data_IF_515268431524
#
_entry.id   IF_515268431524
#
_cell.length_a   1.000
_cell.length_b   1.000
_cell.length_c   1.000
_cell.angle_alpha   90.00
_cell.angle_beta   90.00
_cell.angle_gamma   90.00
#
_symmetry.space_group_name_H-M   'P 1'
#
loop_
_entity.id
_entity.type
_entity.pdbx_description
1 polymer ?
#
# COMPACT_ATOMS: atom_id res chain seq x y z
N UNK A 1 3.48 1.39 0.54
CA UNK A 1 4.83 1.21 -0.30
C UNK A 1 4.06 0.53 -1.50
N UNK A 2 3.56 -0.45 -1.82
CA UNK A 2 3.07 -0.99 -3.12
C UNK A 2 2.87 -0.26 -4.26
N UNK A 3 1.84 0.85 -4.05
CA UNK A 3 1.24 2.03 -4.74
C UNK A 3 2.60 2.35 -5.62
N UNK A 4 3.41 2.74 -4.65
CA UNK A 4 4.67 3.84 -5.33
C UNK A 4 5.85 2.65 -5.86
N UNK A 5 5.58 1.76 -5.58
CA UNK A 5 6.54 0.59 -6.35
C UNK A 5 5.84 0.38 -7.46
N UNK A 6 4.52 0.21 -7.57
CA UNK A 6 3.65 -0.09 -9.17
C UNK A 6 4.29 1.16 -9.92
N UNK A 7 3.87 2.04 -9.56
CA UNK A 7 4.29 3.46 -10.17
C UNK A 7 5.47 3.63 -10.86
N UNK A 8 6.51 3.31 -10.16
CA UNK A 8 8.28 2.95 -10.16
C UNK A 8 8.46 2.17 -11.28
N UNK A 9 7.53 0.89 -11.25
CA UNK A 9 7.86 -0.05 -12.27
C UNK A 9 7.42 0.32 -13.63
N UNK A 10 6.09 0.67 -13.22
CA UNK A 10 5.26 0.70 -14.97
C UNK A 10 5.47 2.13 -15.57
N UNK A 11 6.19 2.92 -14.87
CA UNK A 11 6.35 4.47 -15.37
C UNK A 11 7.82 4.38 -16.01
N UNK A 12 8.94 4.10 -14.60
CA UNK A 12 10.14 4.23 -14.96
C UNK A 12 10.76 2.86 -15.55
N UNK A 13 10.27 1.75 -15.33
CA UNK A 13 11.21 0.60 -15.49
C UNK A 13 11.24 -0.88 -15.87
N UNK A 14 9.76 -0.58 -16.85
CA UNK A 14 9.19 -1.65 -17.29
C UNK A 14 9.96 -3.20 -17.43
N UNK A 15 11.55 -2.87 -17.71
CA UNK A 15 11.76 -3.53 -17.93
C UNK A 15 12.60 -4.79 -17.20
N UNK A 16 12.43 -4.00 -15.37
CA UNK A 16 12.37 -5.49 -14.53
C UNK A 16 10.94 -6.07 -13.97
N UNK A 17 10.08 -6.20 -15.25
CA UNK A 17 9.26 -7.01 -14.65
C UNK A 17 9.61 -8.45 -15.63
N UNK A 18 9.15 -9.10 -15.24
CA UNK A 18 8.85 -10.85 -16.07
C UNK A 18 8.48 -11.27 -17.26
N UNK A 19 8.57 -11.22 -18.62
CA UNK A 19 8.24 -10.72 -19.74
C UNK A 19 6.78 -11.19 -20.22
N UNK A 20 5.87 -11.99 -19.52
CA UNK A 20 4.83 -12.83 -19.44
C UNK A 20 3.73 -11.48 -19.09
N UNK A 21 4.54 -11.12 -17.65
CA UNK A 21 3.85 -10.12 -16.86
C UNK A 21 3.53 -8.38 -17.51
N UNK A 22 4.99 -8.46 -18.50
CA UNK A 22 5.10 -7.16 -19.03
C UNK A 22 3.77 -7.64 -20.22
N UNK A 23 3.41 -8.09 -20.74
CA UNK A 23 2.97 -8.10 -22.12
C UNK A 23 1.25 -7.93 -21.58
N UNK A 24 1.22 -9.12 -20.48
CA UNK A 24 -0.43 -8.52 -19.77
C UNK A 24 -0.41 -7.32 -19.20
N UNK A 25 0.35 -6.43 -18.96
CA UNK A 25 0.15 -5.19 -18.52
C UNK A 25 0.16 -4.07 -19.06
N UNK A 26 1.18 -4.51 -19.96
CA UNK A 26 0.96 -3.48 -21.53
C UNK A 26 -0.10 -3.63 -22.37
N UNK A 27 -0.65 -4.79 -22.49
CA UNK A 27 -1.58 -5.37 -23.90
C UNK A 27 -3.06 -4.29 -22.97
N UNK A 28 -3.42 -4.31 -21.22
CA UNK A 28 -4.20 -3.60 -20.36
C UNK A 28 -4.14 -2.48 -20.32
N UNK A 29 -3.23 -1.85 -21.05
CA UNK A 29 -2.84 -0.12 -20.90
C UNK A 29 -2.87 0.19 -22.75
N UNK A 30 -3.25 -0.47 -23.39
CA UNK A 30 -3.59 -0.30 -24.84
C UNK A 30 -4.78 0.68 -24.76
N UNK A 31 -4.84 2.04 -25.42
CA UNK A 31 -6.04 2.74 -25.44
C UNK A 31 -6.47 3.43 -23.71
N UNK A 32 -5.35 3.45 -23.11
CA UNK A 32 -5.63 4.20 -21.79
C UNK A 32 -5.38 5.55 -21.72
N UNK A 33 -6.20 6.87 -21.22
CA UNK A 33 -5.67 8.11 -22.25
C UNK A 33 -5.31 8.59 -20.69
N UNK A 34 -4.65 8.01 -19.69
CA UNK A 34 -4.49 8.12 -18.26
C UNK A 34 -3.02 7.69 -17.75
N UNK A 35 -1.98 8.46 -17.12
CA UNK A 35 -1.02 7.82 -16.77
C UNK A 35 -1.24 7.09 -15.37
N UNK A 36 -0.09 6.11 -15.29
CA UNK A 36 0.12 5.13 -14.68
C UNK A 36 -0.03 5.88 -13.19
N UNK A 37 0.37 7.03 -12.99
CA UNK A 37 0.21 7.74 -11.31
C UNK A 37 -1.15 8.29 -11.14
N UNK A 38 -2.01 8.73 -11.90
CA UNK A 38 -3.51 9.38 -12.05
C UNK A 38 -4.28 7.94 -11.69
N UNK A 39 -3.93 6.91 -12.83
CA UNK A 39 -4.76 5.71 -12.13
C UNK A 39 -4.82 4.89 -11.03
N UNK A 40 -3.30 5.16 -10.48
CA UNK A 40 -3.64 4.92 -9.15
C UNK A 40 -4.26 5.45 -8.00
N UNK A 41 -4.07 7.04 -7.94
CA UNK A 41 -4.70 8.13 -6.99
C UNK A 41 -6.01 8.23 -7.72
N UNK A 42 -6.70 7.82 -8.99
CA UNK A 42 -8.21 7.39 -8.84
C UNK A 42 -8.28 6.08 -8.14
N UNK A 43 -7.71 5.17 -8.25
CA UNK A 43 -8.34 3.89 -8.42
C UNK A 43 -8.30 3.98 -6.16
N UNK A 44 -7.23 4.40 -5.62
CA UNK A 44 -7.40 4.73 -4.24
C UNK A 44 -8.60 5.49 -3.47
N UNK A 45 -8.70 6.87 -4.13
CA UNK A 45 -9.82 7.58 -3.75
C UNK A 45 -11.28 7.10 -4.44
N UNK A 46 -10.97 6.14 -4.73
CA UNK A 46 -12.80 5.27 -5.30
C UNK A 46 -12.52 3.96 -4.07
N UNK A 47 -11.71 3.31 -3.47
CA UNK A 47 -11.78 2.51 -2.65
C UNK A 47 -11.73 3.75 -1.32
N UNK A 48 -11.30 4.44 -1.45
CA UNK A 48 -11.36 5.19 -0.24
C UNK A 48 -12.76 5.34 0.30
N UNK A 49 -13.48 6.24 -0.55
CA UNK A 49 -14.84 6.60 -0.80
C UNK A 49 -15.38 5.50 -0.31
N UNK A 50 -15.48 4.36 -1.00
CA UNK A 50 -16.55 3.39 -0.81
C UNK A 50 -15.90 2.92 0.52
N UNK A 51 -15.11 2.72 1.28
CA UNK A 51 -14.51 2.67 2.49
C UNK A 51 -15.18 3.35 3.29
N UNK A 52 -15.62 4.66 3.44
CA UNK A 52 -15.86 5.80 4.14
C UNK A 52 -17.10 5.47 4.04
N UNK A 53 -17.56 5.42 3.07
CA UNK A 53 -19.58 5.38 2.62
C UNK A 53 -20.24 4.04 3.48
N UNK A 54 -19.16 3.13 3.90
CA UNK A 54 -19.33 1.54 4.10
C UNK A 54 -19.22 1.58 5.52
N UNK A 55 -18.26 2.63 6.54
CA UNK A 55 -18.36 2.78 7.65
C UNK A 55 -19.27 3.93 8.07
N UNK A 56 -20.13 4.62 7.27
CA UNK A 56 -21.14 5.88 8.00
C UNK A 56 -22.42 5.32 7.47
N UNK A 57 -22.56 4.32 6.57
CA UNK A 57 -23.87 3.35 6.64
C UNK A 57 -24.11 2.15 7.91
N UNK A 58 -25.30 2.27 8.06
CA UNK A 58 -25.67 1.28 8.88
C UNK A 58 -24.84 -0.13 8.43
N UNK A 59 -24.76 -1.03 9.68
CA UNK A 59 -24.22 -2.67 9.04
C UNK A 59 -25.13 -3.09 7.94
N UNK A 60 -26.06 -3.29 8.20
CA UNK A 60 -26.93 -3.92 6.98
C UNK A 60 -27.20 -3.76 5.71
N UNK A 61 -26.61 -2.31 5.47
CA UNK A 61 -26.38 -2.14 3.78
C UNK A 61 -24.58 -1.74 3.50
N UNK A 62 -24.05 -1.10 4.58
CA UNK A 62 -22.79 -0.62 3.79
C UNK A 62 -21.97 -2.03 3.96
N UNK A 63 -21.78 -3.06 4.09
CA UNK A 63 -21.18 -4.12 3.45
C UNK A 63 -21.30 -4.01 2.13
N UNK A 64 -22.85 -4.57 1.73
CA UNK A 64 -22.93 -4.64 0.46
C UNK A 64 -22.97 -3.10 -0.42
N UNK A 65 -22.55 -2.08 0.16
CA UNK A 65 -22.25 -0.93 -0.63
C UNK A 65 -20.63 -1.46 -0.69
N UNK A 66 -20.22 -1.25 0.53
CA UNK A 66 -18.33 -1.55 -0.33
C UNK A 66 -18.22 -2.59 -1.28
N UNK A 67 -18.89 -3.97 -1.17
CA UNK A 67 -18.68 -4.77 -1.67
C UNK A 67 -18.96 -4.49 -3.41
N UNK A 68 -20.23 -4.11 -3.40
CA UNK A 68 -20.72 -3.75 -4.86
C UNK A 68 -20.34 -2.48 -5.45
N UNK A 69 -19.59 -1.24 -4.71
CA UNK A 69 -18.64 -0.32 -4.79
C UNK A 69 -17.81 -0.81 -5.45
N UNK A 70 -17.06 -1.53 -5.03
CA UNK A 70 -15.50 -2.67 -5.32
C UNK A 70 -15.53 -3.17 -6.51
N UNK A 71 -16.61 -3.92 -6.76
CA UNK A 71 -16.94 -5.01 -7.52
C UNK A 71 -17.02 -3.68 -9.23
N UNK A 72 -18.15 -3.03 -9.18
CA UNK A 72 -18.93 -3.08 -10.28
C UNK A 72 -18.74 -1.29 -10.74
N UNK A 73 -18.14 -0.89 -9.74
CA UNK A 73 -17.74 0.42 -10.12
C UNK A 73 -16.15 0.19 -10.75
N UNK A 74 -15.34 -0.66 -10.04
CA UNK A 74 -14.44 -1.30 -10.30
C UNK A 74 -13.93 -1.35 -12.11
N UNK A 75 -15.00 -2.27 -12.15
CA UNK A 75 -15.26 -2.98 -13.20
C UNK A 75 -15.72 -1.84 -14.51
N UNK A 76 -16.81 -1.08 -13.94
CA UNK A 76 -16.97 -0.26 -14.79
C UNK A 76 -15.41 1.19 -15.09
N UNK A 77 -14.89 1.31 -14.23
CA UNK A 77 -13.60 2.68 -14.07
C UNK A 77 -12.66 1.57 -15.44
N UNK A 78 -12.12 0.18 -15.22
CA UNK A 78 -11.86 -0.29 -16.08
C UNK A 78 -12.36 -0.80 -17.86
N UNK A 79 -13.59 -0.66 -17.73
CA UNK A 79 -14.01 -0.77 -19.43
C UNK A 79 -15.01 1.08 -19.60
N UNK A 80 -14.73 1.68 -19.12
CA UNK A 80 -14.50 3.00 -19.28
C UNK A 80 -13.36 3.91 -19.48
N UNK A 81 -11.93 3.39 -19.71
CA UNK A 81 -10.43 3.35 -19.34
C UNK A 81 -10.23 4.54 -18.53
N UNK A 82 -10.62 4.45 -17.80
CA UNK A 82 -10.21 5.49 -16.34
C UNK A 82 -9.21 4.29 -15.63
N UNK A 83 -8.74 3.47 -15.66
CA UNK A 83 -7.95 2.23 -15.23
C UNK A 83 -7.81 0.99 -15.77
N UNK A 84 -6.94 0.31 -15.40
CA UNK A 84 -6.37 -1.29 -15.45
C UNK A 84 -6.86 -2.00 -14.79
N UNK A 85 -6.79 -3.52 -15.29
CA UNK A 85 -7.00 -4.70 -13.95
C UNK A 85 -5.68 -4.64 -13.33
N UNK A 86 -4.46 -4.42 -13.88
CA UNK A 86 -3.25 -4.56 -13.14
C UNK A 86 -3.42 -3.52 -12.42
N UNK A 87 -3.71 -2.55 -12.20
CA UNK A 87 -3.81 -0.90 -11.14
C UNK A 87 -4.87 -1.51 -10.25
N UNK A 88 -5.93 -1.81 -10.57
CA UNK A 88 -7.16 -1.97 -9.68
C UNK A 88 -7.09 -3.16 -8.43
N UNK A 89 -5.97 -4.42 -9.32
CA UNK A 89 -5.55 -5.15 -8.17
C UNK A 89 -4.43 -4.89 -7.04
N UNK A 90 -3.47 -3.68 -7.99
CA UNK A 90 -2.54 -3.28 -6.88
C UNK A 90 -3.23 -2.34 -5.50
N UNK A 91 -4.40 -1.73 -5.97
CA UNK A 91 -5.19 -0.44 -5.12
C UNK A 91 -6.26 -1.65 -4.09
N UNK A 92 -6.74 -2.15 -4.07
CA UNK A 92 -7.30 -3.37 -3.49
C UNK A 92 -6.39 -4.53 -2.31
N UNK A 93 -5.34 -4.58 -3.05
CA UNK A 93 -4.37 -5.28 -2.15
C UNK A 93 -3.85 -4.12 -1.10
N UNK A 94 -3.40 -2.87 -1.84
CA UNK A 94 -3.17 -1.73 -0.62
C UNK A 94 -4.23 -1.39 0.77
N UNK A 95 -5.60 -1.29 -0.25
CA UNK A 95 -6.67 -0.96 1.07
C UNK A 95 -6.87 -2.48 2.10
N UNK A 96 -7.04 -3.70 1.41
CA UNK A 96 -7.33 -4.60 2.07
C UNK A 96 -5.91 -5.26 3.25
N UNK A 97 -5.00 -4.28 3.13
CA UNK A 97 -3.63 -4.49 3.95
C UNK A 97 -3.77 -3.17 4.54
N UNK A 98 -4.46 -2.39 4.72
CA UNK A 98 -4.35 -1.54 5.33
C UNK A 98 -5.70 -1.71 6.58
N UNK A 99 -6.66 -2.71 6.21
CA UNK A 99 -7.61 -2.56 7.35
C UNK A 99 -6.69 -3.80 8.79
N UNK A 100 -5.25 -4.11 8.37
CA UNK A 100 -4.14 -4.67 9.20
C UNK A 100 -3.70 -3.04 10.48
N UNK A 101 -3.65 -2.09 9.78
CA UNK A 101 -3.76 -1.25 10.37
C UNK A 101 -4.76 -0.44 11.19
N UNK A 102 -4.35 -0.05 12.49
CA UNK A 102 -5.15 1.04 13.39
C UNK A 102 -5.64 1.70 13.21
N UNK A 103 -4.65 2.88 12.28
CA UNK A 103 -5.28 3.95 11.47
C UNK A 103 -5.40 3.64 9.94
N UNK A 104 -6.68 3.83 9.61
CA UNK A 104 -6.80 2.78 8.06
C UNK A 104 -6.85 4.47 7.13
N UNK A 105 -6.16 5.04 7.52
CA UNK A 105 -6.57 6.66 6.32
C UNK A 105 -5.27 6.20 4.88
N UNK A 106 -6.11 5.31 4.32
CA UNK A 106 -5.28 4.80 2.97
C UNK A 106 -4.07 5.89 2.28
N UNK A 107 -5.19 7.04 1.62
CA UNK A 107 -4.96 8.04 1.01
C UNK A 107 -3.54 9.26 1.86
N UNK A 108 -3.87 9.25 2.83
CA UNK A 108 -2.89 9.96 3.59
C UNK A 108 -1.45 9.30 4.19
N UNK A 109 -1.65 8.19 4.26
CA UNK A 109 -0.12 6.96 4.55
C UNK A 109 0.12 7.16 3.24
N UNK A 110 -0.32 7.04 1.92
CA UNK A 110 0.69 6.55 0.37
C UNK A 110 0.87 7.54 -0.39
N UNK A 111 0.06 8.77 -0.34
CA UNK A 111 0.43 10.11 -0.76
C UNK A 111 1.68 10.46 -1.01
N UNK A 112 2.50 10.69 -0.14
CA UNK A 112 3.58 11.19 -0.34
C UNK A 112 4.69 10.11 -0.99
N UNK A 113 4.63 9.12 -0.78
CA UNK A 113 5.26 7.98 -1.59
C UNK A 113 4.64 8.07 -3.07
N UNK A 114 3.68 8.31 -3.29
CA UNK A 114 3.22 7.90 -4.96
C UNK A 114 3.68 9.64 -5.51
N UNK A 115 4.03 10.24 -4.89
CA UNK A 115 4.63 11.88 -5.19
C UNK A 115 5.81 10.92 -5.57
N UNK A 116 6.70 11.21 -4.61
CA UNK A 116 8.02 10.78 -4.73
C UNK A 116 8.30 9.91 -6.04
N UNK A 117 7.75 8.94 -5.70
CA UNK A 117 7.81 7.62 -6.89
C UNK A 117 7.22 7.92 -8.52
N UNK A 118 6.55 8.88 -8.27
CA UNK A 118 5.97 9.72 -9.69
C UNK A 118 7.28 10.33 -9.94
N UNK A 119 7.90 10.97 -9.40
CA UNK A 119 8.51 12.13 -10.32
C UNK A 119 10.50 11.48 -10.05
N UNK A 120 10.41 10.44 -9.42
CA UNK A 120 11.86 10.22 -9.35
C UNK A 120 12.23 8.69 -9.47
N UNK A 121 10.54 7.79 -9.76
CA UNK A 121 11.06 6.68 -10.11
C UNK A 121 11.38 5.65 -9.05
N UNK A 122 12.15 4.56 -9.28
CA UNK A 122 12.57 3.46 -8.44
C UNK A 122 13.65 4.44 -7.68
N UNK A 123 14.56 4.96 -7.76
CA UNK A 123 15.53 5.54 -7.38
C UNK A 123 14.48 6.79 -5.69
N UNK A 124 13.65 7.25 -6.46
CA UNK A 124 12.35 8.00 -4.95
C UNK A 124 11.91 7.19 -4.20
N UNK A 125 11.41 6.06 -4.94
CA UNK A 125 10.85 4.81 -3.93
C UNK A 125 11.65 3.86 -2.89
N UNK A 126 13.01 3.81 -3.28
CA UNK A 126 13.83 3.24 -2.34
C UNK A 126 14.18 4.54 -1.27
N UNK A 127 14.67 5.91 -1.65
CA UNK A 127 14.41 6.95 -0.64
C UNK A 127 13.37 6.91 0.59
N UNK A 128 12.28 7.01 -0.26
CA UNK A 128 11.22 6.69 0.87
C UNK A 128 10.93 5.36 1.35
N UNK A 129 11.22 4.64 0.96
CA UNK A 129 11.76 3.20 2.22
C UNK A 129 12.53 3.64 2.82
N UNK A 130 13.72 4.11 2.71
CA UNK A 130 15.10 4.61 3.78
C UNK A 130 14.55 5.96 4.67
N UNK A 131 13.95 6.46 4.10
CA UNK A 131 13.39 7.48 5.08
C UNK A 131 12.39 6.78 6.07
N UNK A 132 11.27 6.29 5.81
CA UNK A 132 10.66 6.06 6.62
C UNK A 132 11.30 4.48 7.79
N UNK A 133 12.64 3.82 7.17
CA UNK A 133 12.97 2.98 8.26
C UNK A 133 14.08 3.53 9.24
N UNK A 134 14.23 5.04 8.45
CA UNK A 134 14.96 5.54 9.69
C UNK A 134 14.21 6.26 10.64
N UNK A 135 12.94 7.08 10.01
CA UNK A 135 11.97 7.21 11.06
C UNK A 135 11.54 6.11 12.40
N UNK A 136 11.25 5.29 11.53
CA UNK A 136 10.78 4.04 12.80
C UNK A 136 12.13 3.90 13.63
N UNK A 137 13.24 4.02 13.26
CA UNK A 137 14.57 3.97 13.99
C UNK A 137 14.40 4.82 15.15
N UNK A 138 14.56 6.35 14.76
CA UNK A 138 14.03 7.31 15.94
C UNK A 138 13.25 7.27 17.10
N UNK A 139 12.18 6.34 16.44
CA UNK A 139 10.66 6.26 17.83
C UNK A 139 11.22 5.10 19.12
N UNK A 140 11.22 6.06 19.68
CA UNK A 140 11.42 4.78 21.50
C UNK A 140 9.79 4.41 21.63
N UNK A 141 9.67 3.26 22.15
CA UNK A 141 8.37 2.40 23.23
C UNK A 141 8.93 2.14 23.99
N UNK A 142 8.26 3.01 25.15
CA UNK A 142 8.69 2.77 26.41
C UNK A 142 9.95 3.35 26.94
N UNK A 143 11.17 4.21 26.75
CA UNK A 143 12.28 4.16 26.73
C UNK A 143 13.25 3.42 25.60
N UNK A 144 12.71 2.23 25.36
CA UNK A 144 13.53 1.45 24.13
C UNK A 144 13.52 1.77 22.49
N UNK A 145 14.39 1.76 22.00
CA UNK A 145 14.33 2.38 20.88
C UNK A 145 13.63 1.13 20.26
N UNK A 146 12.54 1.57 18.65
CA UNK A 146 11.18 0.72 18.67
C UNK A 146 12.11 -0.76 17.62
N UNK A 147 13.34 -0.54 17.09
CA UNK A 147 13.81 -1.67 16.89
C UNK A 147 15.04 -2.18 17.18
N UNK A 148 14.57 -1.91 18.66
CA UNK A 148 15.63 -2.68 19.74
C UNK A 148 15.55 -4.62 19.14
N UNK A 149 14.33 -5.21 19.05
CA UNK A 149 14.43 -6.57 18.82
C UNK A 149 14.88 -6.87 17.35
N UNK A 150 15.15 -5.91 16.40
CA UNK A 150 16.18 -6.33 15.06
C UNK A 150 17.49 -6.25 15.41
N UNK A 151 18.05 -4.88 16.52
CA UNK A 151 19.32 -4.89 17.03
C UNK A 151 20.13 -6.02 17.22
N UNK A 152 19.66 -7.28 17.92
CA UNK A 152 19.97 -8.51 18.46
C UNK A 152 19.41 -9.50 17.62
N UNK A 153 19.76 -9.99 16.33
CA UNK A 153 19.73 -10.95 15.37
C UNK A 153 20.14 -12.27 15.89
N UNK A 154 19.54 -12.88 16.49
CA UNK A 154 19.58 -14.26 17.30
C UNK A 154 18.53 -14.54 17.07
N UNK A 155 18.57 -15.73 16.49
CA UNK A 155 16.98 -17.13 16.11
C UNK A 155 16.21 -16.87 16.62
N UNK A 156 16.83 -17.27 18.12
CA UNK A 156 15.62 -17.13 19.59
C UNK A 156 14.91 -15.39 19.81
N UNK A 157 15.74 -14.39 19.37
CA UNK A 157 15.00 -12.86 19.42
C UNK A 157 13.73 -12.75 18.30
N UNK A 158 14.54 -13.15 16.84
CA UNK A 158 13.97 -13.26 15.40
C UNK A 158 12.09 -14.29 15.75
N UNK A 159 12.09 -15.03 16.22
CA UNK A 159 11.02 -15.69 16.93
C UNK A 159 10.04 -15.40 17.71
N UNK A 160 10.78 -14.55 18.34
CA UNK A 160 9.96 -13.97 19.54
C UNK A 160 9.41 -12.70 19.34
N UNK A 161 10.43 -11.78 18.96
CA UNK A 161 9.82 -10.88 17.19
C UNK A 161 8.95 -10.80 16.44
N UNK A 162 8.89 -11.66 15.98
CA UNK A 162 7.70 -11.90 14.90
C UNK A 162 6.59 -12.79 15.96
N UNK A 163 6.71 -13.76 16.71
CA UNK A 163 5.79 -14.11 17.65
C UNK A 163 4.84 -12.64 18.64
N UNK A 164 5.44 -11.74 18.76
CA UNK A 164 5.04 -10.53 19.43
C UNK A 164 4.93 -11.28 21.27
N UNK A 165 5.88 -11.86 21.43
CA UNK A 165 5.62 -12.32 22.80
C UNK A 165 6.02 -10.79 23.89
N UNK A 166 5.14 -11.09 25.17
CA UNK A 166 5.28 -9.73 25.95
C UNK A 166 6.79 -9.35 26.40
N UNK A 167 7.32 -8.78 26.45
CA UNK A 167 8.54 -8.26 27.47
C UNK A 167 8.23 -8.57 28.83
N UNK A 168 9.54 -9.79 29.15
CA UNK A 168 9.16 -10.14 30.78
C UNK A 168 9.79 -8.61 31.42
N UNK A 169 8.60 -7.71 31.85
CA UNK A 169 9.82 -6.32 32.58
C UNK A 169 10.48 -6.69 33.97
N UNK A 170 11.90 -7.02 33.84
CA UNK A 170 12.60 -7.22 35.06
C UNK A 170 12.55 -6.04 35.77
N UNK A 171 11.69 -6.06 36.91
CA UNK A 171 11.80 -5.25 37.71
C UNK A 171 12.97 -5.55 38.75
N UNK A 172 13.51 -4.08 38.36
CA UNK A 172 15.14 -3.71 38.68
C UNK A 172 14.94 -3.95 40.43
N UNK A 173 15.21 -4.75 40.82
CA UNK A 173 15.36 -4.35 42.34
C UNK A 173 16.69 -3.96 42.76
#
# INVERSE_FOLDING_TARGET
>A
FLPGLWIALTVHQLNQLPFPLLVSISASKIGLPVSSSFEILIMLIFFDLFQEAGIRLPKAVGQTVAVLGGLIVGDAAIRAGFTSPSTLVIGALTVISSYTLINQNVLGNVFLIIIIASFFGMYGFVLSVLFFLTYISSLESFGHPYLSTFSKVSIPNLIKGFLKMPFRIKIKD
#
